data_IF_126648213574
#
_entry.id   IF_126648213574
#
_cell.length_a   1.000
_cell.length_b   1.000
_cell.length_c   1.000
_cell.angle_alpha   90.00
_cell.angle_beta   90.00
_cell.angle_gamma   90.00
#
_symmetry.space_group_name_H-M   'P 1'
#
loop_
_entity.id
_entity.type
_entity.pdbx_description
1 polymer ?
#
# COMPACT_ATOMS: atom_id res chain seq x y z
N UNK A 1 -11.72 12.72 -2.68
CA UNK A 1 -11.06 11.81 -1.96
C UNK A 1 -11.48 12.86 -0.60
N UNK A 2 -11.62 12.12 0.59
CA UNK A 2 -12.02 12.24 2.22
C UNK A 2 -10.48 12.14 2.56
N UNK A 3 -9.63 13.68 3.56
CA UNK A 3 -8.62 13.19 4.09
C UNK A 3 -9.13 13.27 5.60
N UNK A 4 -8.76 12.55 6.48
CA UNK A 4 -8.43 12.43 7.72
C UNK A 4 -7.41 12.35 8.54
N UNK A 5 -7.11 12.83 9.83
CA UNK A 5 -6.08 12.45 10.41
C UNK A 5 -6.63 11.40 11.81
N UNK A 6 -5.67 10.22 12.10
CA UNK A 6 -5.21 9.60 12.99
C UNK A 6 -4.68 10.09 13.96
N UNK A 7 -4.93 10.18 15.55
CA UNK A 7 -3.64 10.29 16.34
C UNK A 7 -3.42 9.08 17.53
N UNK A 8 -2.59 8.68 17.17
CA UNK A 8 -2.19 7.45 17.74
C UNK A 8 -2.69 6.41 17.90
N UNK A 9 -3.39 6.11 16.49
CA UNK A 9 -4.44 4.55 16.29
C UNK A 9 -3.93 3.31 17.07
N UNK A 10 -4.88 2.68 17.46
CA UNK A 10 -4.24 1.16 17.97
C UNK A 10 -4.53 0.54 16.96
N UNK A 11 -3.94 -1.03 16.93
CA UNK A 11 -4.35 -1.79 16.06
C UNK A 11 -5.62 -1.96 14.96
N UNK A 12 -6.71 -2.33 16.83
CA UNK A 12 -8.14 -2.19 16.25
C UNK A 12 -8.75 -0.90 15.48
N UNK A 13 -7.83 0.57 15.91
CA UNK A 13 -8.42 1.70 15.53
C UNK A 13 -8.09 1.26 13.73
N UNK A 14 -6.56 0.90 13.49
CA UNK A 14 -6.36 1.07 11.90
C UNK A 14 -7.44 0.04 11.74
N UNK A 15 -7.68 -1.13 11.59
CA UNK A 15 -8.10 -2.15 11.24
C UNK A 15 -10.06 -1.67 11.04
N UNK A 16 -10.47 -1.44 12.11
CA UNK A 16 -11.53 -0.37 11.98
C UNK A 16 -12.03 0.34 11.10
N UNK A 17 -10.81 1.48 10.75
CA UNK A 17 -10.82 2.46 9.13
C UNK A 17 -11.10 1.58 8.13
N UNK A 18 -10.54 0.79 7.90
CA UNK A 18 -10.77 -0.49 6.76
C UNK A 18 -12.38 -0.98 6.97
N UNK A 19 -12.96 -0.62 7.96
CA UNK A 19 -14.27 -1.06 7.79
C UNK A 19 -15.68 -0.83 7.00
N UNK A 20 -15.41 0.46 7.04
CA UNK A 20 -16.03 1.46 5.98
C UNK A 20 -16.12 0.44 4.55
N UNK A 21 -17.37 0.59 4.31
CA UNK A 21 -18.30 -0.29 2.92
C UNK A 21 -18.68 0.66 1.86
N UNK A 22 -18.96 2.12 2.07
CA UNK A 22 -19.11 3.01 1.37
C UNK A 22 -18.14 3.23 0.47
N UNK A 23 -16.44 3.64 1.13
CA UNK A 23 -15.28 3.60 0.43
C UNK A 23 -15.12 2.73 -0.42
N UNK A 24 -14.63 3.23 -1.89
CA UNK A 24 -14.69 2.20 -2.68
C UNK A 24 -12.55 1.90 -2.52
N UNK A 25 -12.34 2.46 -1.72
CA UNK A 25 -10.67 2.26 -1.24
C UNK A 25 -10.37 3.11 -0.73
N UNK A 26 -9.61 2.76 0.60
CA UNK A 26 -9.23 3.63 1.70
C UNK A 26 -7.63 3.56 1.74
N UNK A 27 -6.93 4.43 1.65
CA UNK A 27 -5.41 4.37 2.09
C UNK A 27 -4.56 5.06 3.36
N UNK A 28 -4.26 3.93 4.34
CA UNK A 28 -3.56 5.36 5.61
C UNK A 28 -2.06 5.56 5.04
N UNK A 29 -1.64 6.22 5.61
CA UNK A 29 -0.04 6.56 4.96
C UNK A 29 0.49 7.04 6.72
N UNK A 30 1.51 6.02 6.40
CA UNK A 30 2.61 7.20 7.91
C UNK A 30 3.74 7.46 6.99
N UNK A 31 4.32 9.02 7.45
CA UNK A 31 4.95 9.47 6.79
C UNK A 31 6.44 9.27 7.41
N UNK A 32 6.55 8.26 8.63
CA UNK A 32 7.66 7.36 9.17
C UNK A 32 6.79 6.53 10.38
N UNK A 33 7.83 5.74 10.81
CA UNK A 33 7.57 4.87 11.58
C UNK A 33 6.91 4.94 12.71
N UNK A 34 7.55 6.34 13.09
CA UNK A 34 7.54 6.81 14.59
C UNK A 34 6.54 7.96 14.88
N UNK A 35 5.95 8.10 13.71
CA UNK A 35 4.90 9.55 13.76
C UNK A 35 3.61 9.29 14.92
N UNK A 36 3.41 9.76 15.31
CA UNK A 36 2.06 10.02 15.73
C UNK A 36 0.98 9.90 14.83
N UNK A 37 0.89 10.48 14.28
CA UNK A 37 -0.15 10.62 13.64
C UNK A 37 -0.38 9.38 12.19
N UNK A 38 -1.59 9.52 11.39
CA UNK A 38 -1.89 8.60 10.39
C UNK A 38 -2.63 9.60 9.79
N UNK A 39 -2.32 8.83 7.92
CA UNK A 39 -3.16 10.00 7.46
C UNK A 39 -4.07 8.51 6.73
N UNK A 40 -5.30 9.11 6.77
CA UNK A 40 -6.30 8.42 6.14
C UNK A 40 -6.79 8.85 4.91
N UNK A 41 -6.95 8.71 3.74
CA UNK A 41 -7.75 8.97 2.71
C UNK A 41 -8.34 8.13 2.04
N UNK A 42 -9.99 8.54 2.06
CA UNK A 42 -10.96 7.53 1.40
C UNK A 42 -11.18 8.09 -0.22
N UNK A 43 -11.35 7.03 -1.10
CA UNK A 43 -11.93 6.96 -2.25
C UNK A 43 -13.34 6.63 -2.56
N UNK A 44 -14.30 7.56 -3.00
CA UNK A 44 -14.99 6.92 -3.79
C UNK A 44 -15.32 6.93 -5.14
N UNK A 45 -15.68 5.78 -5.48
CA UNK A 45 -16.25 5.91 -7.39
C UNK A 45 -17.39 6.82 -6.65
N UNK A 46 -17.09 7.37 -8.46
CA UNK A 46 -17.96 7.88 -8.64
C UNK A 46 -19.26 7.35 -9.58
N UNK A 47 -20.21 7.42 -8.66
CA UNK A 47 -21.46 6.67 -9.36
C UNK A 47 -21.43 6.89 -10.96
N UNK A 48 -21.11 5.71 -12.01
CA UNK A 48 -21.48 6.19 -13.30
C UNK A 48 -22.88 6.68 -13.18
N UNK A 49 -23.16 7.36 -13.75
CA UNK A 49 -24.30 8.29 -14.60
C UNK A 49 -25.04 7.05 -15.03
N UNK A 50 -26.52 6.56 -14.69
CA UNK A 50 -27.51 5.43 -14.88
C UNK A 50 -28.29 6.07 -16.22
N UNK A 51 -27.52 6.36 -16.93
CA UNK A 51 -28.67 7.15 -18.46
C UNK A 51 -27.21 7.04 -19.43
N UNK A 52 -27.36 5.91 -20.06
CA UNK A 52 -26.86 6.02 -21.49
C UNK A 52 -26.82 4.58 -22.18
N UNK A 53 -27.62 4.43 -22.49
CA UNK A 53 -28.30 2.79 -23.27
C UNK A 53 -27.66 2.76 -24.64
N UNK A 54 -26.97 1.57 -24.88
CA UNK A 54 -27.00 0.75 -26.78
C UNK A 54 -25.88 1.86 -27.61
N UNK A 55 -24.98 1.23 -28.14
CA UNK A 55 -25.22 0.57 -29.51
C UNK A 55 -23.73 0.01 -29.22
N UNK A 56 -24.20 -1.42 -29.96
CA UNK A 56 -22.73 -2.43 -30.47
C UNK A 56 -21.97 -1.61 -31.28
N UNK A 57 -20.56 -2.11 -31.64
CA UNK A 57 -19.85 -3.05 -32.42
C UNK A 57 -18.75 -2.62 -32.22
N UNK A 58 -18.25 -3.88 -32.30
CA UNK A 58 -16.57 -4.02 -32.61
C UNK A 58 -15.22 -3.12 -32.24
N UNK A 59 -14.25 -3.35 -30.95
CA UNK A 59 -13.47 -3.76 -30.81
C UNK A 59 -12.31 -4.30 -29.49
N UNK A 60 -12.28 -5.40 -30.14
CA UNK A 60 -11.50 -6.51 -29.42
C UNK A 60 -10.25 -5.88 -28.68
N UNK A 61 -9.86 -4.52 -28.31
CA UNK A 61 -8.50 -3.87 -27.84
C UNK A 61 -8.81 -3.21 -26.54
N UNK A 62 -8.21 -3.21 -25.80
CA UNK A 62 -8.65 -2.19 -24.76
C UNK A 62 -9.47 -2.36 -23.41
N UNK A 63 -9.81 -4.16 -22.86
CA UNK A 63 -10.52 -4.48 -22.31
C UNK A 63 -9.69 -3.99 -20.48
N UNK A 64 -8.70 -2.93 -20.60
CA UNK A 64 -8.19 -2.71 -19.19
C UNK A 64 -8.71 -1.00 -18.37
N UNK A 65 -9.98 -0.54 -18.80
CA UNK A 65 -10.36 0.61 -18.07
C UNK A 65 -10.93 0.15 -16.65
N UNK A 66 -9.58 -0.63 -15.95
CA UNK A 66 -10.02 0.05 -14.32
C UNK A 66 -9.38 1.80 -14.65
N UNK A 67 -10.68 2.27 -14.05
CA UNK A 67 -10.84 3.43 -13.81
C UNK A 67 -10.10 3.61 -12.44
N UNK A 68 -8.97 3.65 -12.64
CA UNK A 68 -7.65 3.41 -11.32
C UNK A 68 -8.09 5.11 -10.88
N UNK A 69 -8.28 5.13 -10.33
CA UNK A 69 -8.65 6.50 -9.22
C UNK A 69 -7.68 6.94 -8.78
N UNK A 70 -6.90 8.07 -9.71
CA UNK A 70 -5.39 8.24 -9.45
C UNK A 70 -5.51 8.97 -8.01
N UNK A 71 -4.86 8.58 -7.26
CA UNK A 71 -4.37 8.85 -6.02
C UNK A 71 -4.06 9.85 -6.34
N UNK A 72 -4.51 11.30 -5.62
CA UNK A 72 -3.29 12.55 -5.76
C UNK A 72 -2.18 12.24 -5.21
N UNK A 73 -1.30 12.75 -6.38
CA UNK A 73 0.79 12.32 -5.88
C UNK A 73 0.79 13.54 -5.12
N UNK A 74 1.30 12.99 -3.73
CA UNK A 74 1.61 13.86 -3.05
C UNK A 74 2.80 14.94 -3.19
N UNK A 75 3.73 15.56 -2.75
CA UNK A 75 4.69 16.50 -3.75
C UNK A 75 6.10 15.96 -3.73
N UNK A 76 6.34 14.89 -3.08
CA UNK A 76 7.19 13.27 -3.97
C UNK A 76 7.09 13.21 -4.51
N UNK A 77 5.89 12.60 -5.18
CA UNK A 77 5.18 11.52 -6.62
C UNK A 77 5.10 13.04 -7.55
N UNK A 78 5.17 14.52 -7.20
CA UNK A 78 5.52 15.27 -8.06
C UNK A 78 6.50 15.56 -8.73
N UNK A 79 7.20 15.65 -7.57
CA UNK A 79 9.05 15.71 -7.96
C UNK A 79 9.54 14.27 -8.83
N UNK A 80 8.64 12.95 -8.45
CA UNK A 80 9.50 11.97 -8.94
C UNK A 80 9.06 11.68 -10.56
N UNK A 81 7.75 12.69 -10.93
CA UNK A 81 7.16 12.50 -12.53
C UNK A 81 8.02 13.60 -13.12
N UNK A 82 8.04 14.05 -12.51
CA UNK A 82 9.24 15.55 -12.91
C UNK A 82 11.02 14.69 -13.55
N UNK A 83 11.12 14.03 -12.57
CA UNK A 83 12.76 13.09 -12.75
C UNK A 83 12.12 12.05 -13.62
N UNK A 84 10.81 11.36 -13.96
CA UNK A 84 10.62 10.25 -14.65
C UNK A 84 10.26 11.11 -16.69
N UNK A 85 10.39 12.54 -16.69
CA UNK A 85 9.85 12.84 -17.74
C UNK A 85 11.47 12.83 -18.58
N UNK A 86 12.59 12.64 -17.66
CA UNK A 86 13.96 12.71 -18.43
C UNK A 86 14.82 11.38 -18.21
N UNK A 87 14.80 10.91 -18.79
CA UNK A 87 15.36 9.30 -19.17
C UNK A 87 16.97 8.98 -17.95
N UNK A 88 17.60 10.19 -18.51
CA UNK A 88 18.95 10.37 -17.54
C UNK A 88 18.59 10.15 -16.15
N UNK A 89 17.44 11.72 -15.99
CA UNK A 89 17.35 11.58 -14.00
C UNK A 89 16.45 10.38 -13.67
N UNK A 90 15.51 9.84 -14.68
CA UNK A 90 14.79 8.68 -14.20
C UNK A 90 15.66 7.34 -13.65
N UNK A 91 16.89 7.22 -14.87
CA UNK A 91 17.68 6.52 -14.57
C UNK A 91 18.37 6.09 -13.51
N UNK A 92 19.04 7.49 -13.53
CA UNK A 92 19.70 7.61 -12.07
C UNK A 92 18.94 7.30 -11.04
N UNK A 93 18.07 8.13 -10.71
CA UNK A 93 17.19 7.90 -9.41
C UNK A 93 16.50 6.72 -9.60
N UNK A 94 16.15 5.59 -10.16
CA UNK A 94 16.02 4.22 -10.35
C UNK A 94 16.98 3.68 -10.11
N UNK A 95 18.44 3.79 -10.22
CA UNK A 95 19.29 3.18 -9.76
C UNK A 95 20.16 3.47 -8.32
N UNK A 96 19.54 4.88 -7.92
CA UNK A 96 19.85 5.10 -6.68
C UNK A 96 18.93 4.47 -5.54
N UNK A 97 17.73 4.98 -6.01
CA UNK A 97 16.41 3.47 -4.91
C UNK A 97 16.73 2.47 -4.93
N UNK A 98 17.01 1.48 -6.82
CA UNK A 98 17.19 0.01 -6.05
C UNK A 98 18.61 -0.37 -5.24
N UNK A 99 19.67 0.41 -5.35
CA UNK A 99 20.67 0.44 -4.47
C UNK A 99 20.94 0.57 -3.38
N UNK A 100 20.03 2.02 -2.58
CA UNK A 100 19.97 2.06 -1.14
C UNK A 100 18.51 1.82 -0.57
N UNK A 101 17.17 1.54 -1.26
CA UNK A 101 16.38 1.38 -0.68
C UNK A 101 15.62 -0.29 -0.54
N UNK A 102 15.39 -0.61 0.22
CA UNK A 102 14.86 -1.63 0.71
C UNK A 102 13.46 -1.50 0.62
N UNK A 103 12.36 -2.30 -0.35
CA UNK A 103 10.77 -2.09 -0.41
C UNK A 103 10.41 -3.79 -0.28
N UNK A 104 9.10 -3.69 0.27
CA UNK A 104 8.68 -5.03 0.93
C UNK A 104 7.46 -4.37 1.05
N UNK A 105 6.43 -5.74 0.92
CA UNK A 105 4.79 -5.46 0.67
C UNK A 105 4.72 -6.80 1.80
N UNK A 106 3.94 -6.73 2.78
CA UNK A 106 3.56 -7.44 3.86
C UNK A 106 1.89 -7.95 3.73
N UNK A 107 1.34 -9.04 3.74
CA UNK A 107 -0.04 -9.03 4.14
C UNK A 107 0.01 -9.97 5.47
N UNK A 108 -0.78 -8.86 6.25
CA UNK A 108 -1.15 -9.14 7.54
C UNK A 108 -2.18 -9.22 7.70
N UNK A 109 -2.68 -10.68 8.17
CA UNK A 109 -4.16 -10.96 9.14
C UNK A 109 -4.12 -9.95 9.83
N UNK A 110 -5.37 -10.24 10.84
CA UNK A 110 -5.80 -9.14 11.94
C UNK A 110 -4.79 -8.94 13.28
N UNK A 111 -4.57 -10.48 13.61
CA UNK A 111 -3.44 -11.05 14.83
C UNK A 111 -1.88 -10.31 14.38
N UNK A 112 -1.72 -10.63 13.23
CA UNK A 112 -0.09 -10.27 12.69
C UNK A 112 0.31 -9.06 12.46
N UNK A 113 -1.08 -7.84 12.36
CA UNK A 113 -0.79 -6.43 12.69
C UNK A 113 -0.99 -5.88 13.59
N UNK A 114 -1.72 -6.52 14.55
CA UNK A 114 -1.42 -6.28 15.81
C UNK A 114 -0.36 -6.27 16.56
N UNK A 115 0.11 -7.31 16.11
CA UNK A 115 2.49 -7.78 16.39
C UNK A 115 2.86 -6.68 15.72
N UNK A 116 2.54 -6.36 14.51
CA UNK A 116 3.36 -5.19 13.55
C UNK A 116 3.17 -3.92 14.13
N UNK A 117 1.95 -3.71 14.35
CA UNK A 117 1.94 -2.23 14.88
C UNK A 117 2.09 -2.04 16.32
N UNK A 118 1.80 -2.77 16.92
CA UNK A 118 2.43 -2.60 18.83
C UNK A 118 4.11 -2.58 18.37
N UNK A 119 4.97 -3.05 17.64
CA UNK A 119 6.59 -2.66 17.43
C UNK A 119 6.99 -1.84 16.07
N UNK A 120 5.84 -1.27 14.99
CA UNK A 120 6.50 -0.92 13.98
C UNK A 120 7.34 0.55 14.52
N UNK A 121 6.70 1.29 15.25
CA UNK A 121 7.40 2.87 15.89
C UNK A 121 9.44 2.28 16.15
N UNK A 122 9.48 1.17 16.43
CA UNK A 122 10.91 0.94 16.63
C UNK A 122 11.53 0.71 15.65
N UNK A 123 10.61 -0.38 14.62
CA UNK A 123 11.24 -0.21 13.30
C UNK A 123 12.41 0.45 12.26
N UNK A 124 13.19 0.50 11.88
CA UNK A 124 14.13 0.98 11.08
C UNK A 124 13.04 1.98 9.71
N UNK A 125 11.73 1.53 9.73
CA UNK A 125 10.84 2.00 8.52
C UNK A 125 10.65 4.14 7.98
N UNK A 126 11.02 4.32 6.93
CA UNK A 126 10.90 5.55 6.44
C UNK A 126 9.18 6.07 6.00
N UNK A 127 8.44 4.36 5.45
CA UNK A 127 7.27 4.97 5.29
C UNK A 127 6.59 3.67 5.09
N UNK A 128 5.60 3.96 5.83
CA UNK A 128 4.09 2.66 6.23
C UNK A 128 2.96 3.35 5.07
N UNK A 129 2.92 2.37 4.07
CA UNK A 129 1.74 2.73 3.28
C UNK A 129 0.44 1.15 3.70
N UNK A 130 -0.72 1.34 4.20
CA UNK A 130 -1.84 0.37 4.33
C UNK A 130 -2.87 0.59 3.11
N UNK A 131 -3.18 -0.65 3.55
CA UNK A 131 -4.81 -1.03 2.32
C UNK A 131 -4.80 -2.13 2.72
N UNK A 132 -6.52 -2.78 2.86
CA UNK A 132 -6.95 -3.78 2.99
C UNK A 132 -6.79 -4.55 1.91
N UNK A 133 -6.77 -6.10 1.72
CA UNK A 133 -6.78 -6.47 0.62
C UNK A 133 -8.15 -7.35 0.88
N UNK A 134 -9.23 -8.08 0.21
CA UNK A 134 -10.42 -8.73 0.59
C UNK A 134 -9.87 -10.18 -0.05
N UNK A 135 -10.34 -11.02 0.66
CA UNK A 135 -10.18 -12.31 0.56
C UNK A 135 -10.48 -12.45 -0.99
N UNK A 136 -9.79 -13.35 -1.54
CA UNK A 136 -9.59 -13.80 -3.13
C UNK A 136 -10.53 -15.08 -3.46
N UNK A 137 -10.66 -15.96 -2.26
CA UNK A 137 -10.60 -16.97 -2.75
C UNK A 137 -10.25 -18.13 -3.70
N UNK A 138 -8.59 -17.59 -3.93
CA UNK A 138 -7.94 -18.23 -5.06
C UNK A 138 -6.76 -19.48 -4.31
N UNK A 139 -6.92 -20.35 -4.82
CA UNK A 139 -5.79 -21.26 -4.09
C UNK A 139 -4.43 -20.82 -3.72
N UNK A 140 -3.92 -20.43 -4.63
CA UNK A 140 -2.42 -19.64 -4.82
C UNK A 140 -1.85 -18.35 -4.36
N UNK A 141 -3.60 -17.59 -4.38
CA UNK A 141 -2.83 -15.96 -3.52
C UNK A 141 -2.52 -16.08 -2.44
N UNK A 142 -1.70 -15.19 -2.60
CA UNK A 142 -1.05 -14.59 -1.10
C UNK A 142 -2.05 -14.64 -0.06
N UNK A 143 -3.48 -14.13 -0.65
CA UNK A 143 -4.59 -13.51 0.43
C UNK A 143 -5.81 -14.53 0.52
N UNK A 144 -5.81 -15.19 -0.47
CA UNK A 144 -6.71 -16.87 -0.05
C UNK A 144 -8.13 -16.37 0.60
N UNK A 145 -8.31 -17.10 1.58
CA UNK A 145 -9.30 -16.98 2.32
C UNK A 145 -9.82 -16.25 3.55
N UNK A 146 -9.04 -15.15 3.55
CA UNK A 146 -8.89 -13.95 4.63
C UNK A 146 -8.55 -12.65 4.12
N UNK A 147 -9.17 -11.50 4.93
CA UNK A 147 -8.72 -10.17 4.50
C UNK A 147 -7.78 -10.50 5.55
N UNK A 148 -6.78 -9.35 4.66
CA UNK A 148 -5.64 -8.91 5.15
C UNK A 148 -5.30 -7.75 4.62
N UNK A 149 -4.42 -6.96 5.72
CA UNK A 149 -3.56 -5.88 5.57
C UNK A 149 -2.25 -5.56 4.53
N UNK A 150 -2.62 -4.92 3.51
CA UNK A 150 -1.18 -4.77 2.68
C UNK A 150 -0.37 -3.69 3.57
N UNK A 151 0.36 -4.15 3.87
CA UNK A 151 1.30 -3.42 4.48
C UNK A 151 3.09 -2.92 3.63
N UNK A 152 3.11 -1.78 2.61
CA UNK A 152 4.09 -1.18 1.91
C UNK A 152 4.99 -0.57 2.45
N UNK A 153 6.11 -1.02 2.88
CA UNK A 153 6.60 -0.43 3.49
C UNK A 153 8.49 -0.26 2.80
N UNK A 154 8.67 1.12 3.17
CA UNK A 154 10.34 1.52 2.98
C UNK A 154 10.69 1.79 3.64
N UNK A 155 12.52 1.26 4.05
CA UNK A 155 13.42 1.37 4.87
C UNK A 155 14.81 1.62 3.76
N UNK A 156 15.86 2.09 4.65
CA UNK A 156 16.81 1.89 3.86
C UNK A 156 17.91 0.12 3.88
N UNK A 157 18.30 -0.16 2.80
CA UNK A 157 19.19 -0.99 2.73
C UNK A 157 19.80 -1.60 3.77
N UNK A 158 20.40 -1.10 4.47
CA UNK A 158 21.61 -1.55 5.58
C UNK A 158 20.43 -1.71 6.74
N UNK A 159 19.41 -1.32 6.38
CA UNK A 159 18.41 -1.55 8.17
C UNK A 159 17.62 -3.14 7.55
N UNK A 160 17.86 -3.68 6.55
CA UNK A 160 17.26 -4.76 5.97
C UNK A 160 17.12 -5.86 7.03
N UNK A 161 18.58 -5.90 7.46
CA UNK A 161 18.98 -7.36 8.46
C UNK A 161 17.51 -7.23 9.67
N UNK A 162 17.93 -5.92 9.91
CA UNK A 162 17.28 -5.84 11.57
C UNK A 162 15.89 -6.05 11.14
N UNK A 163 15.30 -5.95 10.17
CA UNK A 163 13.71 -5.65 9.81
C UNK A 163 13.13 -7.15 9.58
N UNK A 164 14.19 -7.78 8.98
CA UNK A 164 14.22 -9.25 8.48
C UNK A 164 14.45 -10.08 10.06
N UNK A 165 15.39 -9.67 10.85
CA UNK A 165 15.44 -10.36 12.41
C UNK A 165 13.84 -9.99 12.80
N UNK A 166 12.87 -8.93 12.64
CA UNK A 166 12.15 -9.17 13.46
C UNK A 166 10.63 -9.74 12.99
N UNK A 167 11.43 -9.80 11.69
CA UNK A 167 10.07 -10.46 11.25
C UNK A 167 10.04 -12.32 11.65
N UNK A 168 11.56 -12.67 11.33
CA UNK A 168 11.56 -13.83 12.04
C UNK A 168 11.48 -14.37 13.37
N UNK A 169 11.47 -13.22 14.12
CA UNK A 169 11.04 -13.54 15.38
C UNK A 169 9.49 -13.36 15.87
N UNK A 170 8.97 -12.51 15.03
CA UNK A 170 7.56 -12.24 15.39
C UNK A 170 6.32 -12.46 15.29
N UNK A 171 6.74 -12.46 12.94
CA UNK A 171 5.92 -12.86 12.10
C UNK A 171 6.43 -14.08 11.63
N UNK A 172 6.69 -15.09 11.80
CA UNK A 172 7.43 -16.10 10.84
C UNK A 172 6.56 -16.32 9.84
N UNK A 173 5.49 -16.04 10.03
CA UNK A 173 4.04 -17.02 8.80
C UNK A 173 3.72 -15.71 8.14
N UNK A 174 4.18 -14.64 8.16
CA UNK A 174 3.66 -13.55 7.30
C UNK A 174 4.06 -13.76 5.69
N UNK A 175 3.13 -13.40 5.11
CA UNK A 175 2.89 -13.69 3.56
C UNK A 175 4.02 -12.34 3.48
N UNK A 176 4.32 -12.37 1.78
CA UNK A 176 4.88 -11.74 1.10
C UNK A 176 4.70 -11.02 -0.20
N UNK A 177 4.89 -9.83 -0.82
CA UNK A 177 4.61 -10.25 -2.39
C UNK A 177 6.03 -9.92 -2.87
N UNK A 178 5.94 -11.29 -3.82
CA UNK A 178 7.21 -11.59 -4.61
C UNK A 178 7.51 -10.72 -5.68
N UNK A 179 6.59 -9.87 -6.47
CA UNK A 179 6.95 -9.53 -7.01
C UNK A 179 6.98 -7.32 -6.90
N UNK A 180 7.26 -7.45 -5.41
CA UNK A 180 7.65 -6.08 -4.86
C UNK A 180 9.07 -6.32 -4.06
N UNK A 181 9.49 -7.50 -4.22
CA UNK A 181 11.23 -7.48 -3.32
C UNK A 181 11.83 -6.80 -4.43
N UNK A 182 12.44 -5.42 -3.99
CA UNK A 182 13.80 -5.44 -4.69
C UNK A 182 15.14 -5.99 -4.16
N UNK A 183 15.21 -7.24 -4.85
CA UNK A 183 16.50 -7.87 -4.79
C UNK A 183 17.41 -7.11 -5.40
#
# INVERSE_FOLDING_TARGET
AEDTVLESPSADGVWQTFADTAASNIELRKSHASATTVDVRKYYALEADASGANTSEANESEANGSDRLEIPRDAIGSLWDRLEENRVTSWLFHTLVRRYGFHVELFLDRDEFAVFWQAHARLPLKKIQLRLVRRDDLPHSPIGRRDCISADLFMRRSDRDAFVTFLHGHLPHVRHNPGKHSM
#
